data_IF_721165190625
#
_entry.id   IF_721165190625
#
_cell.length_a   1.000
_cell.length_b   1.000
_cell.length_c   1.000
_cell.angle_alpha   90.00
_cell.angle_beta   90.00
_cell.angle_gamma   90.00
#
_symmetry.space_group_name_H-M   'P 1'
#
loop_
_entity.id
_entity.type
_entity.pdbx_description
1 polymer ?
#
# COMPACT_ATOMS: atom_id res chain seq x y z
N UNK A 1 41.34 -51.11 18.70
CA UNK A 1 39.97 -50.74 18.13
C UNK A 1 39.92 -49.10 18.46
N UNK A 2 40.38 -48.10 17.38
CA UNK A 2 40.53 -47.23 17.57
C UNK A 2 38.77 -46.36 17.38
N UNK A 3 38.44 -45.75 18.15
CA UNK A 3 37.15 -45.12 18.45
C UNK A 3 37.56 -43.71 17.75
N UNK A 4 36.60 -44.20 16.25
CA UNK A 4 36.21 -42.97 15.69
C UNK A 4 35.53 -41.63 15.77
N UNK A 5 36.16 -40.63 16.35
CA UNK A 5 35.40 -39.31 16.88
C UNK A 5 34.31 -39.25 15.50
N UNK A 6 33.19 -39.09 15.68
CA UNK A 6 32.63 -38.67 14.28
C UNK A 6 32.35 -37.12 14.63
N UNK A 7 33.19 -36.61 13.41
CA UNK A 7 33.07 -35.17 13.41
C UNK A 7 31.65 -34.81 13.31
N UNK A 8 31.16 -34.21 14.53
CA UNK A 8 29.99 -33.38 14.47
C UNK A 8 29.97 -32.19 13.41
N UNK A 9 29.33 -32.50 12.18
CA UNK A 9 29.24 -31.15 11.07
C UNK A 9 28.35 -29.82 11.93
N UNK A 10 29.25 -29.24 11.76
CA UNK A 10 28.16 -28.15 12.30
C UNK A 10 27.05 -27.43 11.69
N UNK A 11 26.07 -27.86 11.96
CA UNK A 11 24.87 -27.23 11.14
C UNK A 11 24.67 -26.07 11.51
N UNK A 12 24.78 -25.16 10.87
CA UNK A 12 24.64 -23.98 11.17
C UNK A 12 23.17 -23.72 10.79
N UNK A 13 22.07 -23.63 11.48
CA UNK A 13 21.00 -23.46 11.85
C UNK A 13 20.67 -21.74 11.76
N UNK A 14 20.61 -21.58 10.64
CA UNK A 14 19.94 -19.59 10.13
C UNK A 14 18.91 -19.30 10.39
N UNK A 15 18.75 -18.26 11.45
CA UNK A 15 17.56 -17.78 12.03
C UNK A 15 16.52 -16.91 11.14
N UNK A 16 15.23 -17.02 11.29
CA UNK A 16 13.96 -16.62 10.64
C UNK A 16 14.43 -14.90 10.02
N UNK A 17 15.50 -14.03 10.84
CA UNK A 17 15.75 -12.99 10.33
C UNK A 17 17.07 -12.67 9.44
N UNK A 18 17.44 -14.06 9.22
CA UNK A 18 18.59 -13.85 8.44
C UNK A 18 17.94 -13.89 6.94
N UNK A 19 16.77 -14.12 6.35
CA UNK A 19 15.64 -13.81 4.97
C UNK A 19 15.11 -12.35 5.68
N UNK A 20 14.77 -12.04 5.98
CA UNK A 20 13.86 -10.48 6.51
C UNK A 20 14.94 -9.77 6.64
N UNK A 21 14.66 -8.34 5.76
CA UNK A 21 14.90 -7.05 5.97
C UNK A 21 14.27 -6.31 6.58
N UNK A 22 14.78 -5.39 7.61
CA UNK A 22 14.54 -4.67 8.79
C UNK A 22 15.08 -3.15 8.40
N UNK A 23 16.09 -3.14 7.40
CA UNK A 23 16.68 -1.55 7.37
C UNK A 23 15.67 -0.82 6.36
N UNK A 24 14.67 -0.58 6.94
CA UNK A 24 14.05 1.17 7.35
C UNK A 24 14.64 2.36 7.06
N UNK A 25 14.49 3.10 6.56
CA UNK A 25 15.11 4.09 5.76
C UNK A 25 14.42 5.48 5.40
N UNK A 26 14.21 6.31 6.16
CA UNK A 26 13.76 7.50 6.44
C UNK A 26 14.02 7.89 5.07
N UNK A 27 12.89 8.12 4.02
CA UNK A 27 13.20 8.30 2.59
C UNK A 27 12.15 9.86 2.20
N UNK A 28 12.81 10.83 1.69
CA UNK A 28 11.83 11.94 0.81
C UNK A 28 12.07 11.45 0.04
N UNK A 29 10.40 12.01 -0.51
CA UNK A 29 9.91 11.79 -2.00
C UNK A 29 9.13 13.33 -1.99
N UNK A 30 9.49 13.51 -3.33
CA UNK A 30 9.13 15.07 -3.96
C UNK A 30 8.33 15.36 -4.75
N UNK A 31 6.89 15.32 -4.99
CA UNK A 31 6.11 15.44 -6.12
C UNK A 31 5.21 17.24 -6.12
N UNK A 32 5.71 17.48 -7.32
CA UNK A 32 5.58 18.80 -7.41
C UNK A 32 5.81 19.98 -6.06
N UNK A 33 5.06 20.86 -5.41
CA UNK A 33 5.59 21.06 -4.05
C UNK A 33 5.80 20.15 -3.13
N UNK A 34 4.65 19.45 -3.24
CA UNK A 34 4.75 18.32 -1.91
C UNK A 34 5.80 17.66 -1.89
N UNK A 35 5.91 17.43 -0.29
CA UNK A 35 7.20 16.78 -0.01
C UNK A 35 6.81 15.38 1.16
N UNK A 36 7.10 14.47 0.77
CA UNK A 36 6.45 13.32 1.75
C UNK A 36 8.35 12.41 2.17
N UNK A 37 8.20 12.37 3.50
CA UNK A 37 9.07 11.29 4.47
C UNK A 37 8.24 10.56 4.57
N UNK A 38 8.70 8.97 4.05
CA UNK A 38 8.46 7.57 4.76
C UNK A 38 9.44 7.23 5.16
N UNK A 39 8.98 6.25 5.77
CA UNK A 39 10.03 5.30 6.49
C UNK A 39 9.73 3.92 5.95
N UNK A 40 10.33 3.34 5.02
CA UNK A 40 10.47 1.97 3.92
C UNK A 40 11.81 1.57 3.65
N UNK A 41 11.88 0.05 3.30
CA UNK A 41 12.44 -0.54 2.71
C UNK A 41 12.98 -0.09 1.52
N UNK A 42 14.41 -0.40 1.20
CA UNK A 42 14.90 0.07 -0.56
C UNK A 42 14.83 -1.17 -1.05
N UNK A 43 14.57 -2.51 -0.66
CA UNK A 43 14.99 -3.87 -1.45
C UNK A 43 13.63 -4.66 -0.50
N UNK A 44 12.95 -5.62 -2.22
CA UNK A 44 12.41 -6.56 -1.20
C UNK A 44 13.03 -7.80 -0.98
N UNK A 45 12.95 -8.31 0.49
CA UNK A 45 13.30 -9.99 0.39
C UNK A 45 12.08 -10.78 -0.22
N UNK A 46 12.26 -12.06 -0.30
CA UNK A 46 11.36 -12.74 -1.42
C UNK A 46 9.73 -13.47 -0.74
N UNK A 47 9.70 -12.71 0.49
CA UNK A 47 8.28 -13.01 1.24
C UNK A 47 6.92 -11.65 0.91
N UNK A 48 6.30 -13.04 0.87
CA UNK A 48 4.90 -12.15 0.51
C UNK A 48 4.58 -11.10 1.05
N UNK A 49 5.15 -11.11 2.84
CA UNK A 49 4.62 -10.35 3.69
C UNK A 49 5.24 -8.94 3.97
N UNK A 50 6.29 -8.77 3.26
CA UNK A 50 7.06 -7.97 3.23
C UNK A 50 7.02 -6.90 1.64
N UNK A 51 5.87 -6.87 1.10
CA UNK A 51 5.68 -6.31 -0.27
C UNK A 51 5.30 -5.18 0.24
N UNK A 52 4.25 -4.78 1.14
CA UNK A 52 3.69 -3.32 1.49
C UNK A 52 4.84 -2.42 2.37
N UNK A 53 6.22 -3.05 2.35
CA UNK A 53 7.09 -1.88 2.84
C UNK A 53 8.14 -1.30 2.27
N UNK A 54 7.66 -1.23 0.86
CA UNK A 54 8.01 -0.79 -0.13
C UNK A 54 7.21 0.53 -1.12
N UNK A 55 7.89 1.73 -1.57
CA UNK A 55 7.17 2.39 -2.49
C UNK A 55 7.73 2.13 -3.61
N UNK A 56 5.97 1.07 -4.51
CA UNK A 56 6.43 0.90 -5.32
C UNK A 56 6.24 1.90 -6.40
N UNK A 57 6.93 1.15 -7.65
CA UNK A 57 7.05 2.30 -9.03
C UNK A 57 5.37 2.74 -9.64
N UNK A 58 4.67 2.23 -9.63
CA UNK A 58 2.94 3.04 -9.93
C UNK A 58 2.60 3.95 -8.50
N UNK A 59 3.44 4.20 -7.19
CA UNK A 59 2.91 4.57 -6.28
C UNK A 59 3.51 6.22 -6.74
N UNK A 60 4.45 5.89 -7.39
CA UNK A 60 5.49 7.33 -7.59
C UNK A 60 4.87 7.36 -8.82
N UNK A 61 4.45 6.91 -9.74
CA UNK A 61 3.65 7.41 -10.83
C UNK A 61 2.17 8.18 -10.27
N UNK A 62 1.74 7.66 -9.86
CA UNK A 62 0.49 7.86 -9.26
C UNK A 62 0.57 9.56 -8.35
N UNK A 63 1.08 9.63 -7.61
CA UNK A 63 1.68 11.06 -6.72
C UNK A 63 2.14 11.71 -7.58
N UNK A 64 3.42 11.88 -8.29
CA UNK A 64 3.57 12.40 -9.96
C UNK A 64 2.30 13.12 -10.51
N UNK A 65 1.64 12.05 -11.12
CA UNK A 65 0.30 12.12 -11.58
C UNK A 65 -0.62 13.57 -11.00
N UNK A 66 -0.94 12.80 -9.75
CA UNK A 66 -1.77 13.82 -9.04
C UNK A 66 -1.56 15.32 -8.36
N UNK A 67 0.39 15.02 -8.20
CA UNK A 67 0.90 16.51 -7.66
C UNK A 67 0.35 17.67 -9.09
N UNK A 68 0.13 17.13 -10.42
CA UNK A 68 -0.03 17.85 -11.45
C UNK A 68 -1.56 18.48 -11.50
N UNK A 69 -2.10 17.59 -11.12
CA UNK A 69 -3.92 17.45 -10.79
C UNK A 69 -4.58 17.82 -9.95
N UNK A 70 -4.08 18.85 -8.58
CA UNK A 70 -4.14 18.34 -7.33
C UNK A 70 -5.96 19.44 -7.44
N UNK A 71 -6.77 19.64 -8.30
CA UNK A 71 -7.94 19.67 -8.27
C UNK A 71 -8.43 18.80 -8.16
N UNK A 72 -8.14 17.42 -8.58
CA UNK A 72 -8.61 16.33 -8.34
C UNK A 72 -9.13 15.62 -7.46
N UNK A 73 -7.51 16.14 -6.14
CA UNK A 73 -8.99 15.80 -4.78
C UNK A 73 -9.34 16.81 -4.21
N UNK A 74 -9.00 17.77 -4.57
CA UNK A 74 -9.46 19.15 -3.71
C UNK A 74 -11.34 19.03 -3.42
N UNK A 75 -11.91 18.56 -1.87
CA UNK A 75 -12.99 18.84 -1.84
C UNK A 75 -13.38 17.23 -1.95
N UNK A 76 -12.66 16.49 -2.59
CA UNK A 76 -13.21 14.55 -2.68
C UNK A 76 -13.08 14.03 -1.50
N UNK A 77 -13.79 12.50 -1.87
CA UNK A 77 -13.72 11.70 -0.54
C UNK A 77 -12.90 10.73 -1.12
N UNK A 78 -11.79 10.25 -0.64
CA UNK A 78 -11.03 9.40 -1.63
C UNK A 78 -10.73 8.13 -1.17
N UNK A 79 -10.92 6.99 -1.42
CA UNK A 79 -9.99 5.62 -1.08
C UNK A 79 -8.89 5.08 -1.11
N UNK A 80 -7.96 4.50 -0.57
CA UNK A 80 -7.36 4.45 -1.51
C UNK A 80 -6.82 2.87 -1.18
N UNK A 81 -7.02 1.56 -2.08
CA UNK A 81 -6.68 0.51 -2.39
C UNK A 81 -5.00 -0.13 -2.07
N UNK A 82 -4.70 -0.86 -1.39
CA UNK A 82 -2.97 -1.28 -0.82
C UNK A 82 -2.63 -0.19 -0.51
N UNK A 83 -2.38 0.55 0.25
CA UNK A 83 -1.60 1.51 0.56
C UNK A 83 -0.31 1.34 0.72
N UNK A 84 0.04 0.06 1.25
CA UNK A 84 1.32 -0.49 1.33
C UNK A 84 2.09 0.32 2.66
N UNK A 85 3.29 1.31 2.29
CA UNK A 85 3.81 1.79 3.51
C UNK A 85 3.15 3.28 3.68
N UNK A 86 1.90 2.91 5.09
CA UNK A 86 0.96 4.10 5.16
C UNK A 86 1.24 5.37 5.34
N UNK A 87 1.89 6.22 5.51
CA UNK A 87 2.33 7.47 6.06
C UNK A 87 1.66 7.75 7.54
N UNK A 88 0.21 7.36 7.79
CA UNK A 88 -0.47 7.73 8.69
C UNK A 88 0.62 6.28 10.00
N UNK A 89 0.63 5.60 10.02
CA UNK A 89 1.74 4.57 10.82
C UNK A 89 2.96 5.52 11.49
N UNK A 90 3.47 6.28 10.66
CA UNK A 90 4.50 7.42 10.84
C UNK A 90 4.14 8.66 10.97
N UNK A 91 2.95 9.26 10.91
CA UNK A 91 2.49 10.73 12.07
C UNK A 91 2.59 10.76 13.61
N UNK A 92 2.39 9.38 14.00
CA UNK A 92 2.85 9.10 15.37
C UNK A 92 4.16 9.27 16.03
N UNK A 93 5.20 9.40 14.92
CA UNK A 93 6.69 9.25 15.40
C UNK A 93 6.92 10.73 15.35
N UNK A 94 6.75 11.67 14.86
CA UNK A 94 6.92 12.94 14.39
C UNK A 94 6.50 14.19 14.86
N UNK A 95 5.29 13.91 16.00
CA UNK A 95 5.12 15.14 16.63
C UNK A 95 6.23 16.67 17.34
N UNK A 96 6.52 17.13 16.40
CA UNK A 96 7.85 18.18 16.72
C UNK A 96 6.99 19.00 16.02
N UNK A 97 6.39 20.33 16.29
CA UNK A 97 6.66 21.85 16.21
C UNK A 97 6.08 21.94 14.39
N UNK A 98 4.74 22.58 14.77
CA UNK A 98 4.21 24.03 13.79
C UNK A 98 4.28 23.64 12.37
N UNK A 99 3.18 23.07 11.87
CA UNK A 99 2.95 23.87 10.80
C UNK A 99 1.54 24.01 10.42
N UNK A 100 0.16 24.52 10.44
CA UNK A 100 -0.90 24.76 10.35
C UNK A 100 -1.43 24.42 9.18
N UNK A 101 -2.01 22.96 9.05
CA UNK A 101 -2.60 22.46 7.63
C UNK A 101 -3.84 21.31 8.22
N UNK A 102 -5.00 21.48 7.81
CA UNK A 102 -5.98 20.68 7.98
C UNK A 102 -6.09 19.51 7.74
N UNK A 103 -5.86 18.30 8.43
CA UNK A 103 -5.50 16.93 7.71
C UNK A 103 -7.29 16.58 8.01
N UNK A 104 -7.35 16.58 6.77
CA UNK A 104 -8.80 16.12 6.20
C UNK A 104 -8.68 14.20 7.03
N UNK A 105 -9.41 14.24 7.71
CA UNK A 105 -9.91 12.65 8.14
C UNK A 105 -9.21 11.70 7.53
N UNK A 106 -7.44 11.41 7.60
CA UNK A 106 -7.52 9.88 7.21
C UNK A 106 -7.60 9.13 7.78
N UNK A 107 -7.88 7.94 7.33
CA UNK A 107 -8.47 6.68 8.05
C UNK A 107 -7.76 5.63 7.81
N UNK A 108 -6.88 4.73 8.30
CA UNK A 108 -6.55 3.52 8.17
C UNK A 108 -7.19 2.19 8.26
N UNK A 109 -7.91 1.28 7.35
CA UNK A 109 -9.06 0.27 7.45
C UNK A 109 -8.57 -0.81 6.68
N UNK A 110 -8.64 -1.38 7.55
CA UNK A 110 -8.11 -2.98 6.94
C UNK A 110 -9.70 -3.21 5.76
N UNK A 111 -8.95 -3.53 4.62
CA UNK A 111 -10.15 -3.87 3.45
C UNK A 111 -9.18 -5.22 2.61
N UNK A 112 -9.56 -6.57 2.56
CA UNK A 112 -9.63 -7.65 1.99
C UNK A 112 -10.20 -7.17 0.62
N UNK A 113 -10.15 -8.14 -0.37
CA UNK A 113 -10.48 -7.73 -1.45
C UNK A 113 -11.46 -9.20 -1.75
N UNK A 114 -12.73 -8.33 -1.70
CA UNK A 114 -14.34 -9.48 -2.01
C UNK A 114 -14.83 -8.84 -0.51
N UNK A 115 -13.84 -8.82 0.30
CA UNK A 115 -15.04 -8.87 1.83
C UNK A 115 -15.89 -7.90 1.99
N UNK A 116 -17.23 -8.26 1.93
CA UNK A 116 -18.44 -7.25 2.13
C UNK A 116 -18.81 -6.79 3.21
N UNK A 117 -18.21 -7.42 4.29
CA UNK A 117 -18.55 -7.04 6.10
C UNK A 117 -17.86 -5.64 5.95
N UNK A 118 -16.81 -5.65 5.56
CA UNK A 118 -15.42 -4.56 5.61
C UNK A 118 -15.54 -3.85 4.58
N UNK A 119 -16.35 -3.93 3.97
CA UNK A 119 -16.94 -2.74 2.91
C UNK A 119 -17.77 -2.22 3.23
N UNK A 120 -19.16 -2.92 3.92
CA UNK A 120 -20.27 -2.07 4.42
C UNK A 120 -19.79 -1.66 5.27
N UNK A 121 -18.90 -1.92 6.43
CA UNK A 121 -18.43 -1.31 7.73
C UNK A 121 -17.19 0.01 7.37
N UNK A 122 -16.16 -0.17 5.89
CA UNK A 122 -15.94 1.45 5.73
C UNK A 122 -17.03 2.59 5.41
N UNK A 123 -18.26 1.56 4.13
CA UNK A 123 -19.48 2.41 4.23
C UNK A 123 -20.29 3.19 5.24
N UNK A 124 -20.46 3.01 6.41
CA UNK A 124 -21.60 3.29 7.30
C UNK A 124 -20.38 4.48 7.88
N UNK A 125 -18.94 4.62 7.64
CA UNK A 125 -18.80 5.74 7.86
C UNK A 125 -18.87 7.03 6.74
N UNK A 126 -19.00 6.39 5.68
CA UNK A 126 -19.55 6.95 4.55
C UNK A 126 -20.11 6.69 3.41
N UNK A 127 -21.81 7.25 4.14
CA UNK A 127 -23.22 6.58 3.17
C UNK A 127 -23.11 6.93 1.72
N UNK A 128 -21.87 8.32 1.61
CA UNK A 128 -22.59 8.82 0.26
C UNK A 128 -21.35 7.85 -1.12
N UNK A 129 -20.54 7.35 -0.33
CA UNK A 129 -19.43 6.59 -0.98
C UNK A 129 -18.14 7.42 -1.27
N UNK A 130 -17.63 7.23 -2.26
CA UNK A 130 -16.28 7.77 -2.41
C UNK A 130 -16.08 8.72 -3.58
N UNK A 131 -15.57 9.70 -4.14
CA UNK A 131 -15.83 10.44 -5.66
C UNK A 131 -14.54 9.68 -6.24
N UNK A 132 -13.69 9.33 -5.35
CA UNK A 132 -12.44 8.39 -6.21
C UNK A 132 -11.58 7.32 -5.57
N UNK A 133 -11.26 6.32 -5.85
CA UNK A 133 -11.02 5.38 -5.96
C UNK A 133 -9.57 5.24 -6.09
N UNK A 134 -8.67 5.10 -5.91
CA UNK A 134 -6.97 5.01 -5.96
C UNK A 134 -6.56 3.17 -5.73
N UNK A 135 -5.32 3.39 -6.38
CA UNK A 135 -4.58 1.91 -6.31
C UNK A 135 -3.50 2.39 -7.39
N UNK A 136 -2.61 1.77 -6.19
CA UNK A 136 -0.64 1.50 -6.70
C UNK A 136 -0.52 0.40 -6.81
N UNK A 137 -0.21 -0.08 -8.09
CA UNK A 137 0.69 -1.49 -8.03
C UNK A 137 0.22 -2.96 -7.42
N UNK A 138 -1.38 -2.58 -7.08
CA UNK A 138 -1.94 -3.72 -5.84
C UNK A 138 -2.22 -5.00 -6.63
N UNK A 139 -1.83 -5.12 -8.00
CA UNK A 139 -1.83 -6.59 -8.68
C UNK A 139 -0.49 -7.22 -8.83
N UNK A 140 0.21 -7.23 -8.23
CA UNK A 140 1.89 -7.36 -8.52
C UNK A 140 2.28 -8.75 -8.28
N UNK A 141 1.83 -9.08 -7.35
CA UNK A 141 2.25 -11.35 -7.41
C UNK A 141 1.40 -12.07 -8.06
N UNK A 142 2.33 -12.36 -9.44
CA UNK A 142 2.19 -13.27 -10.11
C UNK A 142 1.07 -14.30 -9.80
N UNK A 143 1.70 -15.41 -8.53
CA UNK A 143 1.05 -16.31 -8.28
C UNK A 143 -0.10 -15.97 -7.56
N UNK A 144 -0.34 -15.17 -7.23
CA UNK A 144 -2.23 -14.26 -6.76
C UNK A 144 -2.86 -14.30 -7.78
N UNK A 145 -2.68 -13.52 -9.01
CA UNK A 145 -2.86 -12.89 -9.89
C UNK A 145 -4.30 -13.79 -9.98
N UNK A 146 -4.61 -14.93 -10.45
CA UNK A 146 -5.46 -16.18 -10.52
C UNK A 146 -6.77 -15.39 -9.51
N UNK A 147 -6.35 -15.39 -8.14
CA UNK A 147 -7.99 -14.95 -7.35
C UNK A 147 -7.65 -14.15 -6.85
N UNK A 148 -6.99 -13.01 -6.80
CA UNK A 148 -7.22 -11.86 -6.29
C UNK A 148 -7.63 -10.80 -7.29
N UNK A 149 -7.54 -10.89 -8.29
CA UNK A 149 -7.53 -9.86 -9.72
C UNK A 149 -9.43 -9.68 -9.65
N UNK A 150 -10.14 -11.11 -9.79
CA UNK A 150 -11.28 -11.00 -10.07
C UNK A 150 -12.26 -9.94 -8.58
N UNK A 151 -11.68 -10.34 -7.49
CA UNK A 151 -11.82 -9.98 -6.12
C UNK A 151 -12.19 -8.55 -6.25
N UNK A 152 -10.82 -8.17 -6.67
CA UNK A 152 -10.17 -6.29 -6.58
C UNK A 152 -10.85 -5.65 -7.83
N UNK A 153 -11.63 -5.96 -8.41
CA UNK A 153 -12.21 -5.40 -9.72
C UNK A 153 -13.54 -5.17 -9.11
N UNK A 154 -14.36 -6.45 -8.51
CA UNK A 154 -15.94 -6.55 -7.85
C UNK A 154 -15.57 -5.44 -6.76
N UNK A 155 -15.03 -5.59 -5.65
CA UNK A 155 -14.63 -4.39 -4.81
C UNK A 155 -14.60 -3.26 -5.36
N UNK A 156 -13.81 -2.48 -6.19
CA UNK A 156 -13.98 -1.60 -6.83
C UNK A 156 -15.36 -1.33 -7.41
N UNK A 157 -15.73 -2.49 -8.45
CA UNK A 157 -16.89 -2.22 -8.93
C UNK A 157 -17.84 -1.59 -7.97
N UNK A 158 -18.19 -2.15 -6.90
CA UNK A 158 -19.14 -2.05 -5.90
C UNK A 158 -19.18 -0.42 -5.15
N UNK A 159 -17.72 0.19 -4.96
CA UNK A 159 -17.67 1.24 -4.72
C UNK A 159 -18.33 2.69 -6.13
N UNK A 160 -18.02 1.93 -6.84
CA UNK A 160 -18.28 2.64 -8.24
C UNK A 160 -19.48 2.37 -8.44
N UNK A 161 -20.12 2.08 -8.27
CA UNK A 161 -22.26 1.74 -8.29
C UNK A 161 -22.63 2.54 -7.09
N UNK A 162 -22.51 3.01 -6.09
CA UNK A 162 -22.52 3.67 -4.82
C UNK A 162 -22.98 5.11 -5.10
N UNK A 163 -22.11 5.53 -6.22
CA UNK A 163 -22.89 6.67 -6.70
C UNK A 163 -23.26 6.75 -8.04
N UNK A 164 -23.66 8.06 -8.49
CA UNK A 164 -24.52 8.05 -9.93
C UNK A 164 -23.21 7.65 -11.13
N UNK A 165 -23.99 7.38 -11.88
CA UNK A 165 -22.85 6.88 -13.31
C UNK A 165 -21.49 8.31 -13.48
N UNK A 166 -20.72 8.16 -12.97
CA UNK A 166 -19.38 8.78 -13.79
C UNK A 166 -19.08 9.72 -12.50
N UNK A 167 -19.94 9.97 -11.19
CA UNK A 167 -19.53 10.16 -9.75
C UNK A 167 -18.58 9.95 -9.24
N UNK A 168 -18.22 8.55 -9.56
CA UNK A 168 -17.47 7.59 -8.61
C UNK A 168 -16.02 7.23 -9.70
N UNK A 169 -14.71 7.55 -10.08
CA UNK A 169 -13.62 7.63 -10.69
C UNK A 169 -12.54 6.50 -10.02
N UNK A 170 -11.75 5.34 -10.59
CA UNK A 170 -11.24 4.53 -10.25
C UNK A 170 -10.05 4.99 -10.80
N UNK A 171 -8.88 5.43 -10.55
CA UNK A 171 -7.28 5.52 -10.96
C UNK A 171 -6.90 4.63 -10.52
N UNK A 172 -6.12 3.08 -11.48
CA UNK A 172 -4.57 2.87 -11.10
C UNK A 172 -3.92 2.80 -12.00
N UNK A 173 -2.55 2.81 -11.28
CA UNK A 173 -1.08 3.26 -11.61
C UNK A 173 -0.33 1.91 -11.84
N UNK A 174 0.39 1.50 -12.50
CA UNK A 174 1.10 0.47 -12.24
C UNK A 174 2.03 0.14 -13.29
N UNK A 175 3.19 -0.53 -13.33
CA UNK A 175 4.39 -0.66 -14.10
C UNK A 175 4.09 -2.30 -14.70
N UNK A 176 3.70 -2.19 -16.02
CA UNK A 176 3.40 -3.40 -16.71
C UNK A 176 4.81 -4.74 -16.41
N UNK A 177 4.36 -5.87 -16.36
CA UNK A 177 5.37 -6.64 -16.25
C UNK A 177 5.00 -7.59 -17.44
N UNK A 178 4.30 -7.56 -17.80
CA UNK A 178 4.19 -8.25 -19.51
C UNK A 178 5.54 -8.47 -20.31
N UNK A 179 6.05 -9.55 -20.31
CA UNK A 179 7.02 -9.69 -21.58
C UNK A 179 6.40 -9.78 -23.06
#
# INVERSE_FOLDING_TARGET
MAREEAEEDDVVCLDESFFVNYNYQLTTFTFGSQVLELLCLHSASTDFDLTGQLVWPGAMLLNDYLSKNPEMLRGCSVIEFGSGVDPAENIELHESSESSKTCAGLVAQKLEWGNSDQLHQILQSRVGGFDLVLGADIYILIDLMSFNIPLLFDTAEKLLRIREKGKCKFILAYVSRAK
#
